data_IF_866914516527
#
_entry.id   IF_866914516527
#
_cell.length_a   1.000
_cell.length_b   1.000
_cell.length_c   1.000
_cell.angle_alpha   90.00
_cell.angle_beta   90.00
_cell.angle_gamma   90.00
#
_symmetry.space_group_name_H-M   'P 1'
#
loop_
_entity.id
_entity.type
_entity.pdbx_description
1 polymer ?
#
# COMPACT_ATOMS: atom_id res chain seq x y z
N UNK A 1 4.11 2.95 13.60
CA UNK A 1 3.23 3.35 12.69
C UNK A 1 2.82 4.72 12.82
N UNK A 2 1.51 4.88 14.19
CA UNK A 2 1.33 6.14 14.64
C UNK A 2 1.63 7.52 14.36
N UNK A 3 2.93 7.53 15.09
CA UNK A 3 3.71 8.94 14.90
C UNK A 3 4.10 9.23 13.28
N UNK A 4 4.78 8.54 12.57
CA UNK A 4 4.87 8.75 11.11
C UNK A 4 3.65 9.38 10.22
N UNK A 5 2.61 8.33 10.70
CA UNK A 5 1.27 8.46 9.48
C UNK A 5 0.59 9.99 10.60
N UNK A 6 0.48 10.29 11.49
CA UNK A 6 0.24 11.66 12.21
C UNK A 6 0.95 12.82 11.53
N UNK A 7 2.44 12.55 11.76
CA UNK A 7 3.43 13.62 11.01
C UNK A 7 2.99 13.94 9.68
N UNK A 8 3.02 12.90 8.55
CA UNK A 8 2.73 12.91 7.17
C UNK A 8 1.25 13.69 7.35
N UNK A 9 0.49 13.62 7.92
CA UNK A 9 -1.14 14.05 8.00
C UNK A 9 -1.15 15.75 8.20
N UNK A 10 -0.06 15.76 9.74
CA UNK A 10 -0.18 17.11 9.56
C UNK A 10 0.77 18.20 8.31
N UNK A 11 1.75 17.30 7.88
CA UNK A 11 1.96 18.02 6.88
C UNK A 11 1.84 17.81 4.74
N UNK A 12 0.48 17.24 5.33
CA UNK A 12 -0.46 17.29 4.17
C UNK A 12 -0.17 16.70 3.41
N UNK A 13 0.80 14.94 3.22
CA UNK A 13 1.42 14.06 2.56
C UNK A 13 0.62 12.85 2.58
N UNK A 14 0.83 12.72 0.94
CA UNK A 14 0.32 10.76 1.08
C UNK A 14 1.52 9.70 1.88
N UNK A 15 0.72 8.80 2.16
CA UNK A 15 1.50 7.40 2.88
C UNK A 15 1.33 6.12 2.17
N UNK A 16 2.14 5.77 2.06
CA UNK A 16 2.31 4.36 1.56
C UNK A 16 3.25 3.33 2.60
N UNK A 17 2.16 2.30 2.78
CA UNK A 17 2.68 1.09 3.37
C UNK A 17 2.93 -0.33 2.78
N UNK A 18 4.77 -0.03 2.48
CA UNK A 18 5.29 -1.13 1.89
C UNK A 18 5.55 -2.40 2.40
N UNK A 19 5.39 -3.69 1.33
CA UNK A 19 5.81 -5.10 2.18
C UNK A 19 4.30 -5.40 2.74
N UNK A 20 3.06 -5.04 1.97
CA UNK A 20 2.22 -6.02 3.09
C UNK A 20 1.86 -7.04 2.30
N UNK A 21 2.06 -8.57 2.74
CA UNK A 21 1.35 -9.45 2.47
C UNK A 21 0.80 -10.11 2.74
N UNK A 22 -0.15 -9.94 3.85
CA UNK A 22 -0.73 -10.53 4.57
C UNK A 22 -1.86 -10.22 4.86
N UNK A 23 -3.74 -10.60 4.40
CA UNK A 23 -4.45 -9.77 5.04
C UNK A 23 -4.47 -9.24 6.77
N UNK A 24 -4.06 -9.97 7.21
CA UNK A 24 -4.02 -9.60 8.81
C UNK A 24 -3.03 -8.52 8.81
N UNK A 25 -2.01 -7.95 7.87
CA UNK A 25 -1.27 -7.20 8.14
C UNK A 25 -2.20 -5.89 7.68
N UNK A 26 -2.79 -5.72 6.19
CA UNK A 26 -3.68 -4.99 5.55
C UNK A 26 -5.10 -4.55 6.98
N UNK A 27 -5.51 -5.42 7.99
CA UNK A 27 -6.40 -5.03 8.54
C UNK A 27 -6.16 -4.34 9.60
N UNK A 28 -4.62 -4.54 9.95
CA UNK A 28 -3.70 -3.73 10.83
C UNK A 28 -3.46 -2.55 10.52
N UNK A 29 -2.80 -2.04 9.25
CA UNK A 29 -3.05 -0.82 8.94
C UNK A 29 -4.17 -0.09 8.76
N UNK A 30 -5.27 -0.93 8.47
CA UNK A 30 -6.97 0.23 8.78
C UNK A 30 -7.07 1.01 9.75
N UNK A 31 -6.34 1.09 11.08
CA UNK A 31 -6.09 1.85 12.00
C UNK A 31 -5.35 2.66 11.94
N UNK A 32 -4.39 3.39 10.87
CA UNK A 32 -3.67 4.13 10.82
C UNK A 32 -3.53 5.28 9.84
N UNK A 33 -3.21 6.20 9.49
CA UNK A 33 -3.43 7.14 8.31
C UNK A 33 -2.67 6.91 7.35
N UNK A 34 -2.71 5.57 6.47
CA UNK A 34 -1.94 5.08 5.53
C UNK A 34 -3.17 5.49 4.30
N UNK A 35 -2.44 5.92 3.33
CA UNK A 35 -3.48 6.17 1.72
C UNK A 35 -3.52 5.06 1.27
N UNK A 36 -1.98 4.13 0.97
CA UNK A 36 -1.72 3.15 -0.04
C UNK A 36 -0.89 2.37 0.64
N UNK A 37 -1.73 1.09 -0.09
CA UNK A 37 -0.14 -0.09 0.35
C UNK A 37 0.36 -0.80 -0.99
N UNK A 38 1.34 -1.04 -0.86
CA UNK A 38 2.27 -1.92 -1.97
C UNK A 38 2.51 -3.33 -0.87
N UNK A 39 2.58 -4.58 -1.54
CA UNK A 39 3.03 -5.30 -1.36
C UNK A 39 2.29 -6.94 -2.07
N UNK A 40 2.82 -8.12 -1.81
CA UNK A 40 2.31 -9.44 -2.24
C UNK A 40 0.84 -9.58 -1.96
N UNK A 41 -0.13 -9.19 -0.92
CA UNK A 41 -0.97 -9.17 -0.78
C UNK A 41 -1.74 -8.42 -2.48
N UNK A 42 -1.21 -7.72 -3.00
CA UNK A 42 -2.08 -7.06 -3.93
C UNK A 42 -1.53 -7.62 -5.37
N UNK A 43 -0.27 -7.45 -5.32
CA UNK A 43 0.76 -8.18 -6.90
C UNK A 43 1.85 -8.84 -6.23
N UNK A 44 2.34 -9.38 -6.98
CA UNK A 44 3.95 -9.96 -7.11
C UNK A 44 4.38 -8.34 -7.93
N UNK A 45 5.78 -8.51 -8.22
CA UNK A 45 6.59 -7.60 -8.83
C UNK A 45 6.36 -8.65 -10.70
N UNK A 46 6.12 -7.88 -11.50
CA UNK A 46 6.15 -8.12 -12.74
C UNK A 46 6.58 -8.02 -13.98
N UNK A 47 7.46 -8.39 -14.92
CA UNK A 47 7.61 -8.16 -15.74
C UNK A 47 6.51 -6.84 -16.99
N UNK A 48 7.37 -5.75 -17.67
CA UNK A 48 6.33 -4.63 -18.10
C UNK A 48 5.19 -5.47 -18.76
N UNK A 49 5.63 -6.20 -20.00
CA UNK A 49 4.34 -6.76 -20.48
C UNK A 49 3.49 -7.57 -20.02
N UNK A 50 3.57 -8.14 -18.60
CA UNK A 50 2.42 -8.30 -17.80
C UNK A 50 1.87 -7.21 -17.35
N UNK A 51 2.85 -6.05 -16.65
CA UNK A 51 1.78 -5.47 -16.06
C UNK A 51 0.40 -4.51 -16.84
N UNK A 52 0.64 -4.33 -18.15
CA UNK A 52 -0.12 -3.56 -18.85
C UNK A 52 -1.26 -4.43 -18.93
N UNK A 53 -1.50 -5.65 -19.18
CA UNK A 53 -2.32 -6.77 -19.00
C UNK A 53 -2.87 -6.57 -17.58
N UNK A 54 -1.95 -6.25 -16.68
CA UNK A 54 -3.01 -6.66 -15.43
C UNK A 54 -3.54 -5.07 -14.97
N UNK A 55 -3.47 -4.35 -15.61
CA UNK A 55 -3.82 -2.88 -15.31
C UNK A 55 -5.34 -2.54 -16.29
N UNK A 56 -5.13 -3.42 -17.56
CA UNK A 56 -5.95 -3.35 -17.82
C UNK A 56 -7.65 -4.23 -17.35
N UNK A 57 -7.50 -5.32 -16.85
CA UNK A 57 -8.60 -6.25 -16.08
C UNK A 57 -8.83 -5.62 -14.59
N UNK A 58 -8.47 -4.30 -14.20
CA UNK A 58 -9.08 -3.83 -13.09
C UNK A 58 -9.74 -2.45 -13.38
#
# INVERSE_FOLDING_TARGET
MAAISSLARELGLKVVAEGVETEQQWHLLGNYAIDFIQGYLIAKPQPQGQFAEHLSDR
#
